data_IF_706669537918
#
_entry.id   IF_706669537918
#
_cell.length_a   1.000
_cell.length_b   1.000
_cell.length_c   1.000
_cell.angle_alpha   90.00
_cell.angle_beta   90.00
_cell.angle_gamma   90.00
#
_symmetry.space_group_name_H-M   'P 1'
#
loop_
_entity.id
_entity.type
_entity.pdbx_description
1 polymer ?
#
# COMPACT_ATOMS: atom_id res chain seq x y z
N UNK A 1 -13.40 2.25 11.41
CA UNK A 1 -12.18 1.05 11.33
C UNK A 1 -11.88 0.48 11.95
N UNK A 2 -11.13 -1.51 11.49
CA UNK A 2 -10.80 -1.88 12.95
C UNK A 2 -9.29 -1.50 12.70
N UNK A 3 -8.41 -1.52 13.87
CA UNK A 3 -7.03 -1.24 13.62
C UNK A 3 -6.42 -2.77 13.46
N UNK A 4 -4.97 -2.64 12.68
CA UNK A 4 -4.68 -4.40 12.42
C UNK A 4 -3.94 -4.38 13.82
N UNK A 5 -4.16 -3.96 14.87
CA UNK A 5 -4.25 -4.80 16.12
C UNK A 5 -5.13 -5.70 16.47
N UNK A 6 -6.33 -4.82 16.27
CA UNK A 6 -7.51 -5.84 16.41
C UNK A 6 -7.90 -6.65 15.92
N UNK A 7 -7.01 -7.03 14.31
CA UNK A 7 -7.44 -8.28 13.83
C UNK A 7 -6.33 -9.43 14.05
N UNK A 8 -5.36 -9.07 14.91
CA UNK A 8 -4.19 -9.67 15.36
C UNK A 8 -4.61 -11.13 15.77
N UNK A 9 -4.38 -11.79 15.52
CA UNK A 9 -4.52 -12.88 15.88
C UNK A 9 -4.02 -14.70 16.45
N UNK A 10 -3.14 -14.94 15.17
CA UNK A 10 -1.76 -14.98 15.23
C UNK A 10 -0.58 -15.15 16.51
N UNK A 11 -0.42 -16.36 17.08
CA UNK A 11 0.78 -16.60 18.09
C UNK A 11 1.82 -17.06 17.55
N UNK A 12 2.71 -16.48 17.91
CA UNK A 12 4.30 -16.49 17.19
C UNK A 12 4.55 -17.82 16.44
N UNK A 13 4.28 -19.29 16.93
CA UNK A 13 4.74 -20.40 16.56
C UNK A 13 3.70 -20.51 15.42
N UNK A 14 2.56 -19.99 15.20
CA UNK A 14 1.37 -20.10 14.04
C UNK A 14 2.00 -19.41 12.99
N UNK A 15 2.40 -17.98 13.16
CA UNK A 15 2.81 -16.82 12.15
C UNK A 15 3.83 -17.67 11.37
N UNK A 16 5.32 -18.03 11.97
CA UNK A 16 6.46 -18.40 12.18
C UNK A 16 6.08 -19.53 11.07
N UNK A 17 5.16 -20.58 11.14
CA UNK A 17 4.61 -21.66 10.55
C UNK A 17 4.14 -21.28 8.91
N UNK A 18 3.25 -20.04 8.84
CA UNK A 18 2.72 -19.77 7.81
C UNK A 18 3.69 -19.06 7.05
N UNK A 19 4.87 -18.23 7.71
CA UNK A 19 5.26 -17.25 6.60
C UNK A 19 6.54 -18.63 6.46
N UNK A 20 6.72 -19.69 7.39
CA UNK A 20 8.05 -20.65 6.15
C UNK A 20 9.07 -20.51 7.22
N UNK A 21 9.25 -19.73 8.42
CA UNK A 21 10.71 -19.38 9.37
C UNK A 21 10.26 -19.81 10.69
N UNK A 22 11.29 -19.50 11.45
CA UNK A 22 11.21 -20.36 12.60
C UNK A 22 11.47 -19.07 13.48
N UNK A 23 10.56 -19.64 14.71
CA UNK A 23 9.71 -18.22 15.47
C UNK A 23 11.05 -17.27 16.03
N UNK A 24 12.57 -17.76 16.20
CA UNK A 24 13.35 -17.16 16.69
C UNK A 24 13.67 -15.76 15.59
N UNK A 25 13.78 -16.69 14.37
CA UNK A 25 13.64 -15.15 13.09
C UNK A 25 12.55 -14.19 13.17
N UNK A 26 11.51 -14.67 13.52
CA UNK A 26 10.30 -13.57 13.96
C UNK A 26 11.05 -12.33 15.07
N UNK A 27 11.52 -12.88 16.04
CA UNK A 27 11.75 -12.50 17.07
C UNK A 27 12.93 -11.10 16.44
N UNK A 28 13.84 -11.51 15.83
CA UNK A 28 14.97 -11.07 14.95
C UNK A 28 14.43 -9.99 13.94
N UNK A 29 13.52 -9.88 13.19
CA UNK A 29 12.56 -8.55 12.23
C UNK A 29 12.14 -8.04 13.24
N UNK A 30 11.16 -8.18 14.25
CA UNK A 30 10.44 -7.25 15.30
C UNK A 30 12.15 -6.32 16.10
N UNK A 31 12.90 -6.75 16.21
CA UNK A 31 14.09 -6.14 16.62
C UNK A 31 14.67 -5.37 15.60
N UNK A 32 14.79 -5.78 14.74
CA UNK A 32 15.28 -4.76 13.53
C UNK A 32 14.05 -3.98 12.49
N UNK A 33 12.95 -3.68 13.10
CA UNK A 33 11.96 -3.01 12.55
C UNK A 33 10.94 -3.20 11.72
N UNK A 34 11.48 -4.66 11.19
CA UNK A 34 10.73 -4.95 9.80
C UNK A 34 9.06 -5.46 10.00
N UNK A 35 8.94 -5.90 10.97
CA UNK A 35 7.14 -6.43 11.97
C UNK A 35 7.53 -5.66 13.03
N UNK A 36 6.13 -5.15 13.33
CA UNK A 36 5.86 -5.02 14.65
C UNK A 36 4.38 -5.28 15.17
N UNK A 37 4.11 -6.74 15.76
CA UNK A 37 3.12 -7.25 16.26
C UNK A 37 2.77 -6.62 17.28
N UNK A 38 1.16 -6.97 17.46
CA UNK A 38 0.19 -6.20 18.63
C UNK A 38 0.76 -7.30 19.84
N UNK A 39 0.48 -6.70 20.65
CA UNK A 39 0.67 -7.40 22.23
C UNK A 39 -0.46 -7.38 23.43
N UNK A 40 -0.77 -9.00 23.79
CA UNK A 40 -1.92 -9.04 24.72
C UNK A 40 -1.54 -8.57 25.90
N UNK A 41 -2.32 -8.34 26.90
CA UNK A 41 -2.33 -7.50 28.33
C UNK A 41 -1.23 -8.39 28.51
N UNK A 42 -0.91 -9.90 28.63
CA UNK A 42 0.31 -10.45 29.08
C UNK A 42 1.54 -10.26 28.70
N UNK A 43 1.51 -9.07 27.64
CA UNK A 43 3.23 -9.16 26.91
C UNK A 43 3.05 -9.93 25.31
N UNK A 44 2.34 -11.09 25.34
CA UNK A 44 2.31 -11.76 24.18
C UNK A 44 2.08 -11.31 22.69
N UNK A 45 3.49 -11.69 21.99
CA UNK A 45 2.96 -11.22 20.34
C UNK A 45 1.94 -12.03 19.93
N UNK A 46 1.16 -10.90 19.26
CA UNK A 46 -0.15 -11.63 18.02
C UNK A 46 0.17 -10.81 16.50
N UNK A 47 0.11 -11.63 15.75
CA UNK A 47 0.39 -11.12 13.99
C UNK A 47 -0.80 -11.07 13.96
N UNK A 48 -0.93 -10.18 12.60
CA UNK A 48 -2.10 -9.95 11.94
C UNK A 48 -2.25 -11.09 10.52
N UNK A 49 -3.47 -11.01 9.72
CA UNK A 49 -2.83 -11.07 8.24
C UNK A 49 -2.05 -10.23 7.12
N UNK A 50 -2.28 -8.63 7.58
CA UNK A 50 -1.53 -8.19 7.04
C UNK A 50 0.32 -8.36 7.35
N UNK A 51 0.65 -8.68 8.74
CA UNK A 51 2.18 -8.77 9.37
C UNK A 51 2.51 -10.75 8.57
N UNK A 52 1.39 -11.51 8.18
CA UNK A 52 1.99 -12.60 7.42
C UNK A 52 2.57 -12.01 6.49
N UNK A 53 1.66 -11.50 5.36
CA UNK A 53 2.27 -10.94 3.90
C UNK A 53 3.43 -10.22 4.19
N UNK A 54 3.46 -9.64 5.24
CA UNK A 54 4.88 -8.69 5.34
C UNK A 54 6.11 -9.82 5.70
N UNK A 55 5.88 -10.82 6.12
CA UNK A 55 6.94 -11.77 6.42
C UNK A 55 7.24 -12.94 5.32
N UNK A 56 5.53 -13.15 4.40
CA UNK A 56 6.38 -13.52 3.15
C UNK A 56 6.71 -13.00 2.18
N UNK A 57 6.42 -11.94 2.43
CA UNK A 57 7.58 -10.76 1.13
C UNK A 57 8.81 -10.55 1.18
N UNK A 58 9.52 -10.41 2.57
CA UNK A 58 10.43 -10.52 3.22
C UNK A 58 11.15 -11.91 3.16
N UNK A 59 10.86 -13.06 3.23
CA UNK A 59 11.16 -14.61 2.92
C UNK A 59 11.40 -14.19 1.52
N UNK A 60 10.19 -14.06 0.40
CA UNK A 60 10.74 -13.58 -1.40
C UNK A 60 11.78 -12.87 -1.22
N UNK A 61 12.20 -11.96 -0.65
CA UNK A 61 13.41 -10.97 -0.64
C UNK A 61 14.41 -11.65 -0.58
N UNK A 62 14.66 -12.18 0.50
CA UNK A 62 15.71 -13.20 1.23
C UNK A 62 16.10 -14.32 0.26
N UNK A 63 15.29 -15.12 -0.29
CA UNK A 63 15.33 -16.05 -1.36
C UNK A 63 16.14 -15.71 -2.10
N UNK A 64 15.80 -14.28 -2.67
CA UNK A 64 16.17 -13.57 -4.46
C UNK A 64 17.42 -13.03 -3.81
N UNK A 65 18.17 -13.21 -2.66
CA UNK A 65 19.19 -12.79 -2.58
C UNK A 65 19.68 -11.61 -1.73
N UNK A 66 19.03 -10.90 -1.52
CA UNK A 66 18.69 -9.64 -0.34
C UNK A 66 19.28 -9.82 1.04
N UNK A 67 20.11 -9.07 1.64
CA UNK A 67 20.31 -8.95 3.13
C UNK A 67 19.20 -8.20 4.12
N UNK A 68 19.42 -8.53 5.29
CA UNK A 68 17.86 -7.29 6.23
C UNK A 68 18.34 -6.24 5.85
N UNK A 69 19.18 -5.69 5.57
CA UNK A 69 19.14 -4.27 4.93
C UNK A 69 18.79 -3.52 3.76
N UNK A 70 18.92 -4.53 2.71
CA UNK A 70 18.40 -4.76 1.67
C UNK A 70 16.73 -5.14 1.39
N UNK A 71 16.19 -5.98 2.06
CA UNK A 71 15.01 -6.43 2.79
C UNK A 71 14.02 -5.06 2.84
N UNK A 72 14.58 -4.32 4.26
CA UNK A 72 14.09 -3.24 4.81
C UNK A 72 13.76 -1.74 4.14
N UNK A 73 15.06 -1.88 2.75
CA UNK A 73 14.93 -0.68 2.23
C UNK A 73 14.03 -0.53 0.51
N UNK A 74 13.74 -1.87 0.09
CA UNK A 74 12.50 -2.34 -0.29
C UNK A 74 11.37 -2.02 0.05
N UNK A 75 11.10 -3.07 1.36
CA UNK A 75 9.75 -2.78 1.65
C UNK A 75 9.39 -1.00 2.01
N UNK A 76 10.02 -0.58 2.30
CA UNK A 76 10.23 0.85 2.27
C UNK A 76 9.74 1.47 1.35
N UNK A 77 10.60 0.84 0.41
CA UNK A 77 10.34 1.80 -0.82
C UNK A 77 8.91 1.39 -1.68
N UNK A 78 8.53 0.08 -1.04
CA UNK A 78 6.99 -0.67 -1.61
C UNK A 78 6.17 0.22 -1.37
N UNK A 79 6.41 0.65 0.32
CA UNK A 79 5.04 1.24 0.49
C UNK A 79 5.14 3.23 -0.05
N UNK A 80 6.56 3.39 -0.06
CA UNK A 80 6.34 4.56 -0.06
C UNK A 80 5.54 4.54 -2.01
N UNK A 81 5.76 3.70 -2.89
CA UNK A 81 5.14 3.66 -4.02
C UNK A 81 3.64 3.42 -3.94
N UNK A 82 3.27 2.32 -3.28
CA UNK A 82 1.61 1.93 -2.96
C UNK A 82 1.20 3.75 -1.77
N UNK A 83 1.91 4.50 -1.45
CA UNK A 83 1.33 5.86 -1.22
C UNK A 83 1.49 6.92 -2.06
N UNK A 84 2.54 6.83 -3.04
CA UNK A 84 2.30 7.37 -4.16
C UNK A 84 1.43 7.14 -5.33
N UNK A 85 1.28 5.98 -5.14
CA UNK A 85 0.48 5.33 -6.24
C UNK A 85 -1.45 5.65 -5.95
N UNK A 86 -2.10 5.45 -4.87
CA UNK A 86 -2.95 6.10 -4.18
C UNK A 86 -2.94 8.00 -4.05
N UNK A 87 -2.04 8.42 -4.08
CA UNK A 87 -1.88 10.14 -4.43
C UNK A 87 -2.19 10.08 -5.77
N UNK A 88 -1.90 9.93 -6.57
CA UNK A 88 -2.09 9.62 -8.14
C UNK A 88 -3.24 9.16 -8.57
N UNK A 89 -3.68 8.24 -8.09
CA UNK A 89 -4.83 8.49 -8.51
C UNK A 89 -5.97 9.09 -8.11
N UNK A 90 -5.76 9.77 -7.25
CA UNK A 90 -6.84 10.58 -6.13
C UNK A 90 -6.74 12.00 -7.13
N UNK A 91 -5.32 12.34 -7.59
CA UNK A 91 -5.41 13.63 -8.25
C UNK A 91 -5.87 13.21 -9.56
N UNK A 92 -5.94 12.01 -10.08
CA UNK A 92 -6.22 11.99 -11.40
C UNK A 92 -8.02 11.93 -11.42
N UNK A 93 -8.46 11.80 -10.44
CA UNK A 93 -10.00 11.75 -10.14
C UNK A 93 -10.46 12.72 -10.12
N UNK A 94 -9.89 13.91 -9.40
CA UNK A 94 -10.19 15.18 -9.23
C UNK A 94 -9.95 15.69 -10.48
N UNK A 95 -8.97 15.63 -11.65
CA UNK A 95 -8.43 16.22 -12.49
C UNK A 95 -9.74 16.18 -13.45
N UNK A 96 -9.85 14.64 -13.81
CA UNK A 96 -10.99 14.26 -14.27
C UNK A 96 -12.33 15.13 -13.99
N UNK A 97 -12.81 15.23 -12.85
CA UNK A 97 -14.01 15.59 -12.05
C UNK A 97 -14.07 17.13 -12.91
N UNK A 98 -12.48 18.16 -12.60
CA UNK A 98 -12.72 19.32 -12.83
C UNK A 98 -13.13 19.67 -14.07
N UNK A 99 -12.47 18.62 -15.32
CA UNK A 99 -12.68 18.53 -16.48
C UNK A 99 -13.99 18.68 -16.85
N UNK A 100 -14.55 17.34 -16.36
CA UNK A 100 -16.15 17.13 -16.57
C UNK A 100 -16.79 18.55 -16.18
N UNK A 101 -16.43 19.21 -15.25
CA UNK A 101 -17.55 20.32 -14.86
C UNK A 101 -17.21 21.73 -15.44
N UNK A 102 -15.92 21.45 -16.18
CA UNK A 102 -15.73 22.63 -17.19
C UNK A 102 -16.54 22.76 -18.59
N UNK A 103 -16.62 21.41 -18.83
CA UNK A 103 -17.54 21.11 -20.07
C UNK A 103 -18.83 20.97 -20.24
N UNK A 104 -19.62 20.67 -18.60
CA UNK A 104 -20.76 21.07 -18.00
C UNK A 104 -20.87 22.93 -18.81
N UNK A 105 -20.06 23.95 -17.87
CA UNK A 105 -20.21 24.79 -17.77
C UNK A 105 -20.04 25.83 -19.16
N UNK A 106 -18.71 25.42 -20.22
CA UNK A 106 -19.07 25.63 -21.59
C UNK A 106 -20.46 25.18 -22.00
N UNK A 107 -20.94 24.09 -22.00
CA UNK A 107 -22.56 23.45 -22.73
C UNK A 107 -23.17 24.88 -22.40
N UNK A 108 -23.23 25.32 -21.11
CA UNK A 108 -24.53 26.36 -20.10
C UNK A 108 -23.91 27.76 -20.89
N UNK A 109 -22.92 27.77 -21.01
CA UNK A 109 -22.80 29.40 -21.86
C UNK A 109 -22.81 29.42 -23.48
N UNK A 110 -23.45 28.68 -23.82
CA UNK A 110 -23.74 28.89 -25.06
C UNK A 110 -22.51 28.08 -26.08
N UNK A 111 -21.76 28.13 -26.03
CA UNK A 111 -20.66 27.23 -26.83
C UNK A 111 -20.58 26.05 -27.15
N UNK A 112 -21.32 26.35 -28.81
CA UNK A 112 -21.06 24.42 -29.57
C UNK A 112 -20.11 23.68 -29.00
N UNK A 113 -20.96 22.78 -28.29
CA UNK A 113 -20.61 21.52 -27.70
C UNK A 113 -19.56 20.39 -28.60
N UNK A 114 -19.66 20.73 -29.74
CA UNK A 114 -18.14 20.17 -30.83
C UNK A 114 -17.07 20.95 -30.33
N UNK A 115 -17.20 21.87 -30.39
CA UNK A 115 -16.01 22.93 -30.51
C UNK A 115 -15.27 22.49 -28.98
N UNK A 116 -15.79 22.75 -28.44
CA UNK A 116 -15.00 21.79 -26.82
C UNK A 116 -14.75 20.93 -26.54
N UNK A 117 -15.51 20.27 -27.28
CA UNK A 117 -14.90 18.39 -27.37
C UNK A 117 -13.81 18.41 -28.17
N UNK A 118 -13.70 19.21 -29.10
CA UNK A 118 -12.43 19.56 -30.33
C UNK A 118 -11.11 19.89 -28.88
N UNK A 119 -11.13 20.64 -28.44
CA UNK A 119 -10.37 21.40 -27.69
C UNK A 119 -9.66 20.37 -26.80
N UNK A 120 -11.06 19.54 -25.78
CA UNK A 120 -10.48 19.04 -25.03
C UNK A 120 -9.75 17.83 -25.53
N UNK A 121 -10.01 17.11 -26.85
CA UNK A 121 -9.01 16.06 -27.28
C UNK A 121 -8.30 17.02 -28.26
N UNK A 122 -7.79 17.76 -28.65
CA UNK A 122 -6.13 18.37 -28.79
C UNK A 122 -5.50 18.34 -27.60
N UNK A 123 -5.82 19.02 -26.58
CA UNK A 123 -5.13 19.04 -24.98
C UNK A 123 -4.75 17.49 -24.47
N UNK A 124 -5.72 16.27 -25.05
CA UNK A 124 -4.88 15.00 -24.58
C UNK A 124 -4.12 14.19 -25.62
N UNK A 125 -4.71 14.68 -26.98
CA UNK A 125 -3.77 13.85 -27.91
C UNK A 125 -2.54 14.36 -28.05
N UNK A 126 -1.47 15.05 -27.26
CA UNK A 126 -0.85 15.80 -27.14
C UNK A 126 0.25 15.47 -26.78
#
# INVERSE_FOLDING_TARGET
MISKRTEAVYVISVAAELAGVHPQTLRIYERKGLVDPARTAGGSRRYSDADIRVLQRIQELTTEGLNLAGVQRVLELEAENERLQIQLDRLRAEGDERVEKTHRQYRRELVPMKQAIMLYRDRRGA
#
